data_IF_371439699620
#
_entry.id   IF_371439699620
#
_cell.length_a   1.000
_cell.length_b   1.000
_cell.length_c   1.000
_cell.angle_alpha   90.00
_cell.angle_beta   90.00
_cell.angle_gamma   90.00
#
_symmetry.space_group_name_H-M   'P 1'
#
loop_
_entity.id
_entity.type
_entity.pdbx_description
1 polymer ?
#
# COMPACT_ATOMS: atom_id res chain seq x y z
N UNK A 1 52.18 -34.41 -33.93
CA UNK A 1 51.50 -34.82 -33.24
C UNK A 1 50.60 -33.96 -32.55
N UNK A 2 49.32 -33.79 -32.32
CA UNK A 2 49.00 -32.64 -31.77
C UNK A 2 47.55 -33.23 -30.97
N UNK A 3 47.65 -32.54 -29.42
CA UNK A 3 46.83 -33.22 -28.81
C UNK A 3 45.68 -31.98 -28.84
N UNK A 4 44.44 -32.28 -29.16
CA UNK A 4 43.54 -31.66 -28.75
C UNK A 4 42.84 -32.00 -27.40
N UNK A 5 43.00 -31.02 -26.31
CA UNK A 5 42.32 -31.04 -25.00
C UNK A 5 40.36 -31.07 -25.20
N UNK A 6 39.98 -31.67 -24.52
CA UNK A 6 38.20 -31.60 -24.80
C UNK A 6 37.82 -30.89 -23.26
N UNK A 7 37.68 -29.85 -23.03
CA UNK A 7 37.00 -29.30 -21.77
C UNK A 7 35.45 -29.50 -21.64
N UNK A 8 34.93 -30.09 -21.35
CA UNK A 8 33.90 -30.34 -20.87
C UNK A 8 33.39 -29.30 -19.75
N UNK A 9 32.46 -27.99 -20.58
CA UNK A 9 31.58 -26.99 -19.85
C UNK A 9 30.74 -27.43 -19.55
N UNK A 10 31.16 -27.66 -17.70
CA UNK A 10 29.96 -27.82 -16.98
C UNK A 10 28.79 -26.41 -16.67
N UNK A 11 27.83 -26.75 -17.64
CA UNK A 11 26.56 -25.40 -17.43
C UNK A 11 25.98 -25.80 -15.99
N UNK A 12 25.97 -25.19 -15.10
CA UNK A 12 25.02 -24.91 -13.89
C UNK A 12 23.92 -23.81 -13.96
N UNK A 13 22.97 -24.58 -14.80
CA UNK A 13 21.78 -23.88 -14.58
C UNK A 13 20.92 -23.76 -12.77
N UNK A 14 21.33 -22.77 -12.58
CA UNK A 14 20.37 -22.21 -11.26
C UNK A 14 19.43 -21.99 -11.75
N UNK A 15 17.99 -22.46 -11.30
CA UNK A 15 16.55 -22.32 -11.85
C UNK A 15 16.20 -21.59 -10.59
N UNK A 16 16.52 -20.56 -11.08
CA UNK A 16 15.78 -19.35 -9.58
C UNK A 16 14.18 -19.62 -9.92
N UNK A 17 13.30 -20.31 -9.23
CA UNK A 17 12.22 -20.26 -9.14
C UNK A 17 11.42 -19.10 -8.31
N UNK A 18 11.72 -17.81 -9.82
CA UNK A 18 10.53 -16.78 -9.62
C UNK A 18 9.00 -16.97 -8.79
N UNK A 19 8.92 -17.13 -7.58
CA UNK A 19 7.53 -17.12 -7.57
C UNK A 19 7.24 -15.67 -7.52
N UNK A 20 6.63 -15.56 -8.81
CA UNK A 20 5.73 -13.90 -8.83
C UNK A 20 4.59 -13.94 -7.64
N UNK A 21 4.77 -13.23 -6.86
CA UNK A 21 3.77 -12.79 -5.69
C UNK A 21 3.09 -11.84 -6.41
N UNK A 22 2.09 -12.03 -7.35
CA UNK A 22 1.10 -11.32 -7.92
C UNK A 22 -0.22 -11.15 -6.79
N UNK A 23 -0.23 -9.58 -6.44
CA UNK A 23 -1.19 -9.59 -6.05
C UNK A 23 -2.64 -9.67 -6.36
N UNK A 24 -3.12 -10.84 -5.91
CA UNK A 24 -4.78 -10.90 -6.24
C UNK A 24 -5.27 -10.02 -6.26
N UNK A 25 -6.06 -9.45 -6.96
CA UNK A 25 -7.63 -8.46 -6.24
C UNK A 25 -8.83 -9.88 -6.30
N UNK A 26 -8.75 -9.66 -4.99
CA UNK A 26 -9.72 -10.38 -4.20
C UNK A 26 -10.88 -9.61 -4.55
N UNK A 27 -12.02 -10.22 -5.63
CA UNK A 27 -13.70 -10.24 -5.41
C UNK A 27 -14.02 -8.15 -4.80
N UNK A 28 -14.61 -7.66 -5.85
CA UNK A 28 -15.58 -6.37 -5.75
C UNK A 28 -16.94 -7.16 -5.07
N UNK A 29 -17.06 -7.78 -3.94
CA UNK A 29 -18.18 -7.64 -3.12
C UNK A 29 -18.92 -7.05 -3.26
N UNK A 30 -20.41 -7.24 -4.00
CA UNK A 30 -21.45 -6.07 -4.35
C UNK A 30 -21.70 -5.86 -2.98
N UNK A 31 -21.37 -4.59 -2.68
CA UNK A 31 -21.84 -3.98 -1.36
C UNK A 31 -20.43 -3.38 -0.37
N UNK A 32 -19.26 -4.43 -0.67
CA UNK A 32 -18.08 -4.35 0.06
C UNK A 32 -17.16 -3.65 -0.33
N UNK A 33 -16.68 -2.62 -0.66
CA UNK A 33 -15.66 -2.40 -1.34
C UNK A 33 -14.49 -2.06 -1.34
N UNK A 34 -14.31 -3.10 -0.70
CA UNK A 34 -12.84 -3.50 0.11
C UNK A 34 -11.74 -3.84 -1.43
N UNK A 35 -10.94 -3.65 -2.32
CA UNK A 35 -10.41 -4.22 -3.29
C UNK A 35 -8.79 -5.15 -1.98
N UNK A 36 -8.76 -6.19 -1.81
CA UNK A 36 -7.99 -6.49 -1.05
C UNK A 36 -6.07 -7.08 -1.53
N UNK A 37 -4.98 -6.77 -1.38
CA UNK A 37 -4.46 -7.26 -1.66
C UNK A 37 -3.27 -8.08 -0.54
N UNK A 38 -3.29 -9.49 -1.12
CA UNK A 38 -2.53 -10.43 0.05
C UNK A 38 -1.05 -10.23 -0.03
N UNK A 39 -0.23 -11.01 1.00
CA UNK A 39 0.98 -10.80 1.09
C UNK A 39 1.79 -9.84 1.19
N UNK A 40 1.62 -8.59 1.67
CA UNK A 40 2.56 -7.76 1.87
C UNK A 40 3.26 -7.11 2.94
N UNK A 41 3.52 -8.94 3.59
CA UNK A 41 4.78 -8.85 4.20
C UNK A 41 6.11 -8.48 4.12
N UNK A 42 6.49 -8.45 2.43
CA UNK A 42 7.65 -8.02 2.25
C UNK A 42 7.84 -7.30 1.41
N UNK A 43 6.26 -6.58 1.70
CA UNK A 43 6.26 -4.98 0.56
C UNK A 43 6.23 -3.82 1.98
N UNK A 44 7.30 -3.41 2.54
CA UNK A 44 7.53 -2.43 3.09
C UNK A 44 6.84 -1.23 2.88
N UNK A 45 6.58 -1.02 1.74
CA UNK A 45 6.39 0.07 1.61
C UNK A 45 4.91 0.47 0.22
N UNK A 46 3.93 1.38 -0.22
CA UNK A 46 3.36 0.84 -1.44
C UNK A 46 3.11 2.48 -1.47
N UNK A 47 3.17 3.03 -2.88
CA UNK A 47 2.55 3.92 -3.64
C UNK A 47 1.43 3.95 -4.10
N UNK A 48 0.10 4.61 -3.79
CA UNK A 48 -0.92 4.56 -4.65
C UNK A 48 -1.49 6.15 -5.57
N UNK A 49 -2.69 6.20 -6.07
CA UNK A 49 -2.80 7.44 -6.36
C UNK A 49 -4.35 6.89 -6.65
N UNK A 50 -5.25 8.30 -5.39
CA UNK A 50 -6.54 8.37 -5.29
C UNK A 50 -7.11 9.74 -6.30
N UNK A 51 -8.21 9.84 -6.50
CA UNK A 51 -9.29 10.47 -7.16
C UNK A 51 -10.56 10.29 -6.66
N UNK A 52 -11.12 11.55 -6.28
CA UNK A 52 -12.44 11.61 -6.62
C UNK A 52 -13.30 12.74 -5.67
N UNK A 53 -14.45 13.03 -5.33
CA UNK A 53 -15.21 14.21 -4.79
C UNK A 53 -15.39 14.20 -3.31
N UNK A 54 -15.33 12.63 -2.69
CA UNK A 54 -15.78 12.16 -1.40
C UNK A 54 -14.45 11.91 -0.38
N UNK A 55 -14.43 10.98 0.13
CA UNK A 55 -12.95 10.40 0.89
C UNK A 55 -12.99 9.03 1.07
N UNK A 56 -11.52 8.58 0.76
CA UNK A 56 -11.03 7.64 0.61
C UNK A 56 -10.64 6.53 2.05
N UNK A 57 -10.72 5.30 1.90
CA UNK A 57 -10.65 4.56 3.20
C UNK A 57 -9.44 3.44 2.89
N UNK A 58 -8.08 3.66 3.53
CA UNK A 58 -7.38 2.70 3.42
C UNK A 58 -7.58 1.71 4.88
N UNK A 59 -7.48 0.72 4.49
CA UNK A 59 -6.90 -0.31 5.63
C UNK A 59 -6.05 -1.20 5.65
N UNK A 60 -5.36 -1.33 7.06
CA UNK A 60 -4.10 -2.39 7.07
C UNK A 60 -4.91 -3.23 8.23
N UNK A 61 -4.36 -4.58 7.57
CA UNK A 61 -5.16 -5.51 8.53
C UNK A 61 -3.82 -6.64 9.07
N UNK A 62 -3.58 -6.94 10.39
CA UNK A 62 -2.38 -8.29 11.03
C UNK A 62 -2.88 -9.35 10.53
N UNK A 63 -4.40 -9.65 10.18
CA UNK A 63 -5.11 -11.11 9.41
C UNK A 63 -6.23 -10.76 8.53
N UNK A 64 -6.60 -11.78 8.31
CA UNK A 64 -7.57 -11.77 7.38
C UNK A 64 -8.58 -10.84 7.26
N UNK A 65 -9.65 -10.50 6.65
CA UNK A 65 -10.75 -9.06 6.48
C UNK A 65 -11.64 -9.19 7.58
N UNK A 66 -11.56 -8.61 8.68
CA UNK A 66 -12.51 -7.97 10.13
C UNK A 66 -12.26 -7.30 10.99
N UNK A 67 -11.23 -7.02 11.36
CA UNK A 67 -11.04 -5.53 12.19
C UNK A 67 -9.54 -4.48 11.63
N UNK A 68 -9.88 -3.92 10.81
CA UNK A 68 -8.61 -2.84 10.14
C UNK A 68 -7.63 -2.55 11.68
N UNK A 69 -6.56 -2.78 11.86
CA UNK A 69 -5.61 -2.48 12.33
C UNK A 69 -5.25 -1.05 12.69
N UNK A 70 -5.13 -0.75 11.13
CA UNK A 70 -4.71 0.70 11.16
C UNK A 70 -5.73 1.46 9.83
N UNK A 71 -6.68 2.43 9.81
CA UNK A 71 -7.19 2.96 9.34
C UNK A 71 -7.51 4.01 9.00
N UNK A 72 -6.66 4.64 7.39
CA UNK A 72 -6.35 5.97 6.66
C UNK A 72 -8.27 6.59 6.77
N UNK A 73 -8.41 7.93 6.98
CA UNK A 73 -9.27 8.13 6.24
C UNK A 73 -8.99 9.25 5.58
N UNK A 74 -8.65 9.57 4.04
CA UNK A 74 -8.22 11.00 3.24
C UNK A 74 -9.69 11.44 2.78
N UNK A 75 -9.54 12.97 2.75
CA UNK A 75 -10.58 14.01 2.76
C UNK A 75 -12.08 14.02 3.58
N UNK A 76 -11.52 13.75 4.97
CA UNK A 76 -12.79 13.75 5.83
C UNK A 76 -13.47 14.80 5.55
N UNK A 77 -14.78 15.01 5.96
CA UNK A 77 -15.38 16.69 6.07
C UNK A 77 -15.68 17.21 5.33
N UNK A 78 -15.73 16.89 4.23
CA UNK A 78 -15.81 17.61 2.19
C UNK A 78 -14.18 17.80 2.48
N UNK A 79 -13.44 16.98 2.17
CA UNK A 79 -12.44 17.25 1.77
C UNK A 79 -11.36 18.27 2.66
N UNK A 80 -11.52 18.33 4.19
CA UNK A 80 -10.99 19.13 5.10
C UNK A 80 -9.68 18.38 5.82
N UNK A 81 -10.38 17.20 6.11
CA UNK A 81 -9.35 16.17 6.65
C UNK A 81 -8.52 14.93 6.64
N UNK A 82 -7.78 15.07 7.17
CA UNK A 82 -7.03 13.08 7.55
C UNK A 82 -6.34 12.67 8.47
N UNK A 83 -7.67 11.88 8.89
CA UNK A 83 -7.63 11.08 9.96
C UNK A 83 -7.10 9.81 9.98
N UNK A 84 -6.02 9.34 11.42
CA UNK A 84 -5.47 7.86 10.93
C UNK A 84 -6.18 7.52 12.19
N UNK A 85 -6.72 6.19 12.60
CA UNK A 85 -7.39 5.60 13.56
C UNK A 85 -6.36 4.57 13.85
N UNK A 86 -5.99 3.95 14.67
CA UNK A 86 -5.64 2.43 15.12
C UNK A 86 -6.41 1.67 15.96
N UNK A 87 -7.43 0.57 15.94
CA UNK A 87 -8.00 -0.25 16.41
C UNK A 87 -9.38 0.40 16.77
N UNK A 88 -9.62 1.39 15.84
CA UNK A 88 -10.84 2.01 15.06
C UNK A 88 -10.72 3.63 16.97
N UNK A 89 -9.60 3.74 17.28
CA UNK A 89 -9.35 5.14 18.07
C UNK A 89 -8.32 5.98 17.30
N UNK A 90 -9.24 7.09 17.09
CA UNK A 90 -8.42 8.22 16.77
C UNK A 90 -7.39 8.38 16.92
N UNK A 91 -6.11 8.25 16.22
CA UNK A 91 -4.71 8.29 17.26
C UNK A 91 -4.01 9.80 16.34
N UNK A 92 -4.48 10.10 15.15
CA UNK A 92 -3.85 11.43 14.24
C UNK A 92 -4.78 11.87 13.56
N UNK A 93 -4.61 13.33 13.50
CA UNK A 93 -5.65 13.97 12.42
C UNK A 93 -4.92 15.36 11.64
N UNK A 94 -4.61 15.67 10.34
CA UNK A 94 -4.17 16.62 9.67
C UNK A 94 -5.13 17.20 8.72
N UNK A 95 -5.14 18.27 9.21
CA UNK A 95 -5.75 19.80 7.88
C UNK A 95 -4.82 20.15 6.83
N UNK A 96 -3.69 19.16 6.76
CA UNK A 96 -2.52 20.11 5.36
C UNK A 96 -3.22 19.52 4.55
N UNK A 97 -3.31 20.40 3.43
CA UNK A 97 -3.52 20.27 1.81
C UNK A 97 -3.26 19.17 0.94
N UNK A 98 -1.77 19.03 1.31
CA UNK A 98 -0.79 18.40 0.85
C UNK A 98 -1.57 16.45 0.95
N UNK A 99 -2.42 16.56 2.26
CA UNK A 99 -2.88 15.14 3.03
C UNK A 99 -4.14 14.93 2.31
N UNK A 100 -4.73 16.05 1.64
CA UNK A 100 -6.16 15.99 1.37
C UNK A 100 -6.25 15.51 0.03
N UNK A 101 -7.54 15.27 -0.54
CA UNK A 101 -7.47 14.34 -1.80
C UNK A 101 -7.98 16.46 -2.84
N UNK A 102 -7.44 15.97 -3.97
CA UNK A 102 -7.04 16.75 -4.96
C UNK A 102 -8.99 17.63 -5.44
N UNK A 103 -8.56 19.32 -5.35
CA UNK A 103 -9.98 20.06 -5.16
C UNK A 103 -10.67 19.43 -6.80
N UNK A 104 -10.15 19.19 -7.76
CA UNK A 104 -10.68 18.66 -8.80
C UNK A 104 -10.42 17.08 -8.46
N UNK A 105 -11.76 16.53 -8.88
CA UNK A 105 -11.93 14.94 -8.71
C UNK A 105 -11.46 14.50 -10.03
N UNK A 106 -11.39 14.68 -10.97
CA UNK A 106 -10.65 13.97 -12.01
C UNK A 106 -9.09 13.96 -12.58
N UNK A 107 -8.51 14.30 -11.14
CA UNK A 107 -6.44 13.97 -10.89
C UNK A 107 -6.96 13.05 -9.93
N UNK A 108 -5.53 12.57 -10.48
CA UNK A 108 -5.17 11.20 -9.50
C UNK A 108 -3.66 12.20 -8.53
N UNK A 109 -4.17 12.21 -7.29
CA UNK A 109 -2.94 12.38 -6.01
C UNK A 109 -2.29 11.31 -5.64
N UNK A 110 -0.75 11.23 -5.82
CA UNK A 110 0.08 10.58 -5.20
C UNK A 110 -0.04 10.18 -3.74
N UNK A 111 0.08 9.03 -2.67
CA UNK A 111 0.19 9.26 -1.85
C UNK A 111 0.51 8.11 -1.85
N UNK A 112 1.63 7.79 -0.39
CA UNK A 112 2.11 7.02 0.23
C UNK A 112 2.38 5.97 1.32
N UNK A 113 2.38 4.80 1.96
CA UNK A 113 2.52 4.36 2.95
C UNK A 113 3.88 3.32 3.01
N UNK A 114 4.25 3.73 4.43
CA UNK A 114 5.19 2.56 4.86
C UNK A 114 5.22 2.18 6.23
N UNK A 115 5.44 0.44 6.43
CA UNK A 115 5.34 0.14 7.72
C UNK A 115 6.52 -0.89 7.91
N UNK A 116 6.53 -1.17 9.34
CA UNK A 116 7.50 -1.91 9.69
C UNK A 116 7.27 -2.76 10.94
N UNK A 117 7.65 -3.51 11.23
CA UNK A 117 7.13 -4.21 13.15
C UNK A 117 7.35 -2.92 14.36
N UNK A 118 8.01 -1.68 14.26
CA UNK A 118 8.02 -0.74 15.06
C UNK A 118 7.11 0.75 14.35
N UNK A 119 6.77 0.86 13.40
CA UNK A 119 6.24 1.66 12.63
C UNK A 119 5.43 1.84 11.55
N UNK A 120 4.76 2.57 11.43
CA UNK A 120 3.45 2.99 10.66
C UNK A 120 3.63 4.30 9.60
N UNK A 121 3.77 4.96 8.58
CA UNK A 121 3.81 5.88 8.08
C UNK A 121 3.38 6.04 6.80
N UNK A 122 2.68 7.27 6.91
CA UNK A 122 1.89 7.77 5.75
C UNK A 122 1.80 8.93 5.34
N UNK A 123 1.96 9.07 3.79
CA UNK A 123 2.54 10.23 3.40
C UNK A 123 1.80 10.91 2.08
N UNK A 124 2.14 11.98 1.59
CA UNK A 124 1.42 12.60 0.33
C UNK A 124 2.75 12.47 -0.71
N UNK A 125 2.72 11.93 -1.61
CA UNK A 125 3.89 12.47 -3.01
C UNK A 125 3.82 10.76 -3.55
N UNK A 126 5.16 11.18 -4.52
CA UNK A 126 5.12 9.69 -5.88
C UNK A 126 6.41 8.65 -5.38
N UNK A 127 6.57 9.46 -4.20
CA UNK A 127 8.36 8.22 -3.51
C UNK A 127 7.81 8.14 -1.76
N UNK A 128 8.60 7.03 -1.54
CA UNK A 128 8.04 7.15 0.14
C UNK A 128 9.06 7.98 0.59
N UNK A 129 8.24 8.54 1.98
CA UNK A 129 8.88 9.99 2.61
C UNK A 129 9.09 11.25 1.59
N UNK A 130 8.69 11.29 0.59
CA UNK A 130 8.24 12.64 0.32
C UNK A 130 7.14 13.04 1.19
N UNK A 131 7.23 14.88 0.88
CA UNK A 131 6.07 15.57 1.48
C UNK A 131 5.96 15.39 3.24
N UNK A 132 4.84 15.99 3.19
CA UNK A 132 3.91 15.49 4.65
C UNK A 132 3.56 14.44 4.91
N UNK A 133 3.81 14.05 5.97
CA UNK A 133 3.67 12.55 6.68
C UNK A 133 3.38 12.56 7.79
N UNK A 134 2.88 11.67 8.49
CA UNK A 134 2.66 11.09 10.01
C UNK A 134 3.20 9.73 10.12
N UNK A 135 3.98 9.99 11.37
CA UNK A 135 4.36 8.27 11.79
C UNK A 135 3.60 7.97 13.04
N UNK A 136 2.98 6.46 13.27
CA UNK A 136 2.59 6.01 14.25
C UNK A 136 3.48 4.72 14.43
N UNK A 137 3.70 4.26 16.05
CA UNK A 137 4.04 3.44 16.18
C UNK A 137 3.20 1.94 15.98
N UNK A 138 3.97 1.06 15.48
CA UNK A 138 3.62 -0.01 15.38
C UNK A 138 4.01 -1.65 16.18
N UNK A 139 3.16 -2.31 16.43
CA UNK A 139 3.78 -3.64 16.93
C UNK A 139 3.26 -4.86 16.45
N UNK A 140 2.10 -4.87 15.44
CA UNK A 140 1.82 -5.68 14.57
C UNK A 140 1.94 -5.63 13.41
N UNK A 141 2.19 -7.16 13.07
CA UNK A 141 2.84 -7.22 11.45
C UNK A 141 1.32 -6.96 10.50
N UNK A 142 1.60 -6.08 9.69
CA UNK A 142 0.86 -6.27 8.91
C UNK A 142 0.57 -6.84 7.68
N UNK A 143 -0.83 -7.84 7.21
CA UNK A 143 -0.76 -8.74 6.19
C UNK A 143 -1.18 -8.47 4.89
N UNK A 144 -2.37 -7.32 5.14
CA UNK A 144 -3.09 -7.12 4.36
C UNK A 144 -3.16 -5.61 4.22
N UNK A 145 -3.57 -5.47 2.98
CA UNK A 145 -4.11 -3.91 2.84
C UNK A 145 -5.71 -4.05 2.27
N UNK A 146 -6.23 -3.02 2.56
CA UNK A 146 -7.45 -2.80 1.36
C UNK A 146 -7.78 -1.25 1.30
N UNK A 147 -8.56 -0.84 -0.14
CA UNK A 147 -8.99 0.34 -0.36
C UNK A 147 -10.57 0.36 -0.26
N UNK A 148 -11.08 1.23 0.78
CA UNK A 148 -12.44 1.13 0.51
C UNK A 148 -12.78 2.54 0.00
N UNK A 149 -14.03 2.12 -1.21
CA UNK A 149 -14.76 3.51 -1.67
C UNK A 149 -16.10 3.20 -1.26
N UNK A 150 -16.73 4.41 -1.13
CA UNK A 150 -18.45 4.13 -0.74
C UNK A 150 -18.96 4.44 -2.16
N UNK A 151 -19.93 3.62 -2.37
CA UNK A 151 -20.65 3.20 -3.30
C UNK A 151 -20.89 4.41 -4.12
N UNK A 152 -21.58 5.40 -3.18
CA UNK A 152 -22.53 6.19 -3.47
C UNK A 152 -21.62 7.82 -4.01
N UNK A 153 -20.53 7.53 -3.45
CA UNK A 153 -19.08 8.42 -4.61
C UNK A 153 -18.31 7.71 -5.16
N UNK A 154 -18.25 8.25 -6.30
CA UNK A 154 -17.00 8.09 -7.48
C UNK A 154 -15.41 8.34 -6.90
N UNK A 155 -15.06 7.29 -6.74
CA UNK A 155 -13.21 7.42 -6.10
C UNK A 155 -12.56 6.28 -6.76
N UNK A 156 -11.83 6.87 -8.07
CA UNK A 156 -10.97 5.79 -8.22
C UNK A 156 -9.39 5.72 -7.75
N UNK A 157 -8.84 4.63 -7.94
CA UNK A 157 -7.41 4.30 -7.43
C UNK A 157 -6.66 3.63 -8.07
N UNK A 158 -5.14 4.33 -8.28
CA UNK A 158 -4.08 2.82 -9.01
C UNK A 158 -3.06 2.66 -8.10
N UNK A 159 -2.99 1.42 -7.76
CA UNK A 159 -1.98 0.64 -6.77
C UNK A 159 -0.81 0.65 -7.88
N UNK A 160 0.17 1.47 -7.17
CA UNK A 160 1.72 0.71 -7.83
C UNK A 160 2.46 0.24 -6.92
N UNK A 161 2.85 -1.45 -7.27
CA UNK A 161 3.35 -2.32 -6.24
C UNK A 161 4.48 -2.22 -6.69
N UNK A 162 5.51 -1.32 -6.15
CA UNK A 162 7.02 -1.24 -6.12
C UNK A 162 7.35 -2.63 -4.92
N UNK A 163 8.04 -3.69 -5.90
CA UNK A 163 8.53 -4.86 -5.21
C UNK A 163 9.80 -4.23 -4.40
N UNK A 164 9.74 -4.51 -2.88
CA UNK A 164 10.85 -4.15 -2.54
C UNK A 164 11.77 -5.18 -2.66
N UNK A 165 12.84 -5.19 -3.40
CA UNK A 165 13.85 -6.38 -3.54
C UNK A 165 15.52 -6.32 -2.75
N UNK A 166 15.12 -5.52 -1.32
CA UNK A 166 16.20 -5.74 -0.42
C UNK A 166 15.29 -6.50 0.88
N UNK A 167 15.83 -7.69 1.37
CA UNK A 167 15.40 -7.75 3.23
C UNK A 167 15.90 -6.61 4.20
N UNK A 168 15.13 -6.22 4.69
CA UNK A 168 15.66 -5.37 5.70
C UNK A 168 17.14 -6.20 6.59
N UNK A 169 17.93 -6.10 6.47
CA UNK A 169 19.02 -6.55 7.59
C UNK A 169 19.12 -6.30 9.27
#
# INVERSE_FOLDING_TARGET
>A
MSMRVSGCVVIILMIYVFRSFHGEILSLEKGTAYTYFRNVENLNDKIFYVRGIAHAVIGLFDETPGSTVFRIVIGRDLNKRTRLYRFNKKVNVTIQPELLLESNPTKFKPFWIKWTTDYFMFGAGSRVGEGMNFLSANNVTLRYMAVKTKPTYPIDYILDLSCSKVPIL
#
